data_IF_488577398494
#
_entry.id   IF_488577398494
#
_cell.length_a   1.000
_cell.length_b   1.000
_cell.length_c   1.000
_cell.angle_alpha   90.00
_cell.angle_beta   90.00
_cell.angle_gamma   90.00
#
_symmetry.space_group_name_H-M   'P 1'
#
loop_
_entity.id
_entity.type
_entity.pdbx_description
1 polymer ?
#
# COMPACT_ATOMS: atom_id res chain seq x y z
N UNK A 1 0.35 -0.53 -12.19
CA UNK A 1 -0.72 -1.39 -11.34
C UNK A 1 -0.55 -1.79 -10.28
N UNK A 2 -1.41 -2.20 -9.41
CA UNK A 2 -1.14 -2.15 -7.51
C UNK A 2 -2.01 -4.31 -7.69
N UNK A 3 -0.13 -5.25 -7.17
CA UNK A 3 -0.98 -6.60 -6.73
C UNK A 3 -1.05 -6.72 -4.84
N UNK A 4 -1.20 -7.29 -4.70
CA UNK A 4 -1.06 -8.20 -3.11
C UNK A 4 -0.13 -9.31 -3.33
N UNK A 5 0.83 -9.41 -2.53
CA UNK A 5 2.07 -10.10 -2.73
C UNK A 5 1.71 -11.59 -2.97
N UNK A 6 0.48 -11.99 -2.96
CA UNK A 6 0.24 -13.48 -3.58
C UNK A 6 0.00 -13.49 -5.10
N UNK A 7 0.04 -11.97 -5.67
CA UNK A 7 -0.22 -12.17 -7.14
C UNK A 7 -1.79 -11.69 -7.43
N UNK A 8 -2.68 -11.41 -6.48
CA UNK A 8 -4.18 -11.29 -6.66
C UNK A 8 -3.68 -9.71 -6.86
N UNK A 9 -4.95 -9.15 -7.70
CA UNK A 9 -4.87 -7.99 -7.85
C UNK A 9 -5.67 -6.91 -6.84
N UNK A 10 -4.77 -5.47 -6.81
CA UNK A 10 -5.58 -4.73 -6.16
C UNK A 10 -6.45 -4.03 -6.48
N UNK A 11 -7.89 -3.72 -6.31
CA UNK A 11 -8.45 -2.86 -7.17
C UNK A 11 -8.25 -1.26 -6.32
N UNK A 12 -7.83 -0.33 -7.81
CA UNK A 12 -7.83 1.07 -7.27
C UNK A 12 -8.79 1.84 -6.65
N UNK A 13 -8.18 2.52 -5.77
CA UNK A 13 -9.24 3.36 -5.02
C UNK A 13 -10.08 2.71 -3.96
N UNK A 14 -11.94 3.00 -3.62
CA UNK A 14 -11.82 2.19 -2.73
C UNK A 14 -12.40 0.91 -2.74
N UNK A 15 -12.92 0.06 -1.75
CA UNK A 15 -12.59 0.73 -0.70
C UNK A 15 -11.00 0.23 -0.20
N UNK A 16 -9.99 0.16 -0.82
CA UNK A 16 -8.86 -0.21 -0.38
C UNK A 16 -7.78 1.13 0.25
N UNK A 17 -7.57 1.70 -0.81
CA UNK A 17 -6.85 3.10 -0.65
C UNK A 17 -7.64 3.96 -0.52
N UNK A 18 -6.54 4.69 0.10
CA UNK A 18 -7.11 6.28 1.05
C UNK A 18 -7.31 7.40 0.24
N UNK A 19 -8.18 8.13 0.16
CA UNK A 19 -8.81 9.21 -0.88
C UNK A 19 -7.33 10.40 -1.33
N UNK A 20 -6.64 9.80 -2.45
CA UNK A 20 -6.07 10.48 -3.17
C UNK A 20 -4.81 9.69 -3.69
N UNK A 21 -4.82 8.75 -2.96
CA UNK A 21 -3.91 7.38 -3.07
C UNK A 21 -4.04 6.60 -3.80
N UNK A 22 -3.29 5.42 -4.64
CA UNK A 22 -1.50 5.66 -4.14
C UNK A 22 -1.44 7.23 -5.25
N UNK A 23 -0.52 8.04 -4.49
CA UNK A 23 -0.19 9.35 -5.32
C UNK A 23 0.92 9.26 -5.36
N UNK A 24 1.83 8.58 -5.66
CA UNK A 24 3.29 8.47 -5.74
C UNK A 24 3.65 9.75 -5.74
N UNK A 25 3.36 10.41 -4.55
CA UNK A 25 3.87 11.61 -4.42
C UNK A 25 5.31 11.77 -3.85
N UNK A 26 6.05 13.18 -4.09
CA UNK A 26 7.42 13.52 -3.88
C UNK A 26 8.29 13.63 -5.72
N UNK A 27 7.94 14.87 -5.98
CA UNK A 27 9.24 15.47 -6.80
C UNK A 27 10.66 14.99 -6.19
N UNK A 28 11.57 14.64 -7.26
CA UNK A 28 12.47 14.29 -6.87
C UNK A 28 12.90 13.00 -5.84
N UNK A 29 11.95 12.31 -5.33
CA UNK A 29 12.44 10.55 -5.03
C UNK A 29 12.33 9.42 -5.73
N UNK A 30 12.45 8.47 -5.37
CA UNK A 30 12.09 7.02 -5.94
C UNK A 30 10.37 6.88 -5.93
N UNK A 31 9.79 6.61 -6.50
CA UNK A 31 8.60 6.34 -6.21
C UNK A 31 8.00 5.24 -5.85
N UNK A 32 7.17 5.80 -4.91
CA UNK A 32 6.35 5.00 -3.66
C UNK A 32 5.95 3.70 -4.69
N UNK A 33 6.25 2.61 -4.10
CA UNK A 33 5.96 0.84 -4.50
C UNK A 33 5.44 -0.15 -3.41
N UNK A 34 5.31 0.27 -2.20
CA UNK A 34 4.84 -0.51 -1.10
C UNK A 34 3.60 0.34 -0.80
N UNK A 35 2.70 -0.20 -0.18
CA UNK A 35 1.27 -0.12 0.53
C UNK A 35 2.01 -0.47 2.11
N UNK A 36 1.55 0.35 2.98
CA UNK A 36 1.25 0.75 4.26
C UNK A 36 -0.04 1.06 4.56
N UNK A 37 -0.68 0.76 6.05
CA UNK A 37 -1.82 1.07 6.68
C UNK A 37 -1.78 1.56 7.96
N UNK A 38 -2.37 2.85 7.73
CA UNK A 38 -1.89 2.98 9.40
C UNK A 38 -3.13 4.41 9.76
N UNK A 39 -3.21 5.07 10.90
CA UNK A 39 -4.39 5.57 11.82
C UNK A 39 -4.69 6.78 11.43
N UNK A 40 -3.66 7.66 10.33
CA UNK A 40 -3.71 8.87 9.59
C UNK A 40 -4.39 8.92 8.66
N UNK A 41 -4.48 7.72 7.93
CA UNK A 41 -5.43 7.44 6.78
C UNK A 41 -6.48 6.28 6.66
N UNK A 42 -7.05 6.15 8.32
CA UNK A 42 -7.88 5.84 8.95
C UNK A 42 -7.83 4.26 8.36
N UNK A 43 -6.66 3.41 7.89
CA UNK A 43 -6.31 2.39 8.07
C UNK A 43 -6.95 1.81 6.93
N UNK A 44 -7.09 3.04 6.02
CA UNK A 44 -7.19 2.68 3.96
C UNK A 44 -5.07 2.96 3.84
N UNK A 45 -5.18 1.95 2.48
CA UNK A 45 -3.75 1.89 1.70
C UNK A 45 -3.00 3.09 1.15
N UNK A 46 -1.60 3.36 1.73
CA UNK A 46 -1.17 4.28 1.08
C UNK A 46 0.31 4.01 0.56
N UNK A 47 0.68 4.66 -0.38
CA UNK A 47 1.63 3.66 -0.95
C UNK A 47 3.04 4.63 -0.27
N UNK A 48 4.17 4.20 -0.18
CA UNK A 48 5.42 4.31 0.81
C UNK A 48 6.45 3.68 0.04
N UNK A 49 7.63 4.30 0.46
CA UNK A 49 8.86 3.92 0.09
C UNK A 49 8.78 2.15 0.91
N UNK A 50 9.54 1.20 -0.39
CA UNK A 50 9.97 -0.38 0.60
C UNK A 50 10.91 -0.16 0.97
N UNK A 51 11.88 0.70 1.33
CA UNK A 51 12.87 0.59 1.62
C UNK A 51 12.65 1.53 3.48
N UNK A 52 11.60 1.60 3.80
CA UNK A 52 11.04 2.24 4.90
C UNK A 52 10.47 1.16 5.81
N UNK A 53 10.79 1.62 7.21
CA UNK A 53 10.58 0.28 8.17
C UNK A 53 9.41 0.55 8.96
N UNK A 54 8.21 -0.76 8.53
CA UNK A 54 7.03 -0.72 9.17
C UNK A 54 7.15 -1.75 9.72
N UNK A 55 6.12 -1.72 11.03
CA UNK A 55 5.04 -3.07 11.63
C UNK A 55 4.26 -3.46 10.22
N UNK A 56 4.32 -4.86 10.30
CA UNK A 56 3.52 -5.69 9.02
C UNK A 56 2.58 -6.86 9.63
N UNK A 57 1.39 -6.95 8.57
CA UNK A 57 0.85 -8.06 9.12
C UNK A 57 0.80 -9.34 7.87
N UNK A 58 1.09 -10.49 8.36
CA UNK A 58 0.70 -11.75 7.57
C UNK A 58 0.02 -12.62 7.56
N UNK A 59 -0.66 -13.09 6.28
CA UNK A 59 -1.54 -14.07 6.24
C UNK A 59 -1.01 -15.25 6.33
N UNK A 60 -1.15 -16.26 6.67
CA UNK A 60 -0.95 -17.55 6.54
C UNK A 60 -2.51 -18.18 6.19
N UNK A 61 -2.22 -19.11 4.78
CA UNK A 61 -3.43 -19.52 3.98
C UNK A 61 -3.15 -20.83 4.04
N UNK A 62 -3.75 -21.66 4.89
CA UNK A 62 -3.63 -22.84 5.38
C UNK A 62 -4.55 -24.02 3.97
N UNK A 63 -4.03 -24.73 3.34
CA UNK A 63 -4.32 -25.16 2.44
C UNK A 63 -5.44 -27.12 3.15
#
# INVERSE_FOLDING_TARGET
EWFWVNGEAVPGGPPYWASGQPSHNHQNKPREHCATMHNEMRFYLDDNHCTDKFHYICKLQLV
#
